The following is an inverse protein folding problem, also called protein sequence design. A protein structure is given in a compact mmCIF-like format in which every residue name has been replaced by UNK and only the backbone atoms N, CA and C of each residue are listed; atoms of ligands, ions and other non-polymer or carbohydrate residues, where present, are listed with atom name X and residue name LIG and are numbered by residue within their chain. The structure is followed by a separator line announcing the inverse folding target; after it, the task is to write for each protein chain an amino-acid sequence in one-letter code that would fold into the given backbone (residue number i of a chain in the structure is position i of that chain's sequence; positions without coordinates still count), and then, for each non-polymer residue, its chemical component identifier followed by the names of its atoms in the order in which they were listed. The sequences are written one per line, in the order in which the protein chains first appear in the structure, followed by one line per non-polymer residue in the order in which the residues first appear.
data_IF_438368950644
#
_entry.id   IF_438368950644
#
_cell.length_a   1.000
_cell.length_b   1.000
_cell.length_c   1.000
_cell.angle_alpha   90.00
_cell.angle_beta   90.00
_cell.angle_gamma   90.00
#
_symmetry.space_group_name_H-M   'P 1'
#
loop_
_entity.id
_entity.type
_entity.pdbx_description
1 polymer ?
#
# COMPACT_ATOMS: atom_id res chain seq x y z
N UNK A 1 18.22 -9.61 -9.09
CA UNK A 1 17.53 -10.10 -7.45
C UNK A 1 16.55 -8.78 -7.40
N UNK A 2 15.64 -9.57 -8.20
CA UNK A 2 14.03 -8.48 -7.73
C UNK A 2 13.90 -7.79 -6.03
N UNK A 3 14.48 -6.75 -5.65
CA UNK A 3 14.33 -6.56 -4.33
C UNK A 3 12.97 -6.98 -3.80
N UNK A 4 12.41 -7.43 -2.81
CA UNK A 4 11.09 -7.69 -2.09
C UNK A 4 10.50 -6.65 -1.64
N UNK A 5 11.50 -4.92 -1.99
CA UNK A 5 10.47 -3.82 -1.59
C UNK A 5 9.68 -3.41 -2.29
N UNK A 6 9.54 -4.18 -3.79
CA UNK A 6 8.66 -3.59 -4.81
C UNK A 6 7.69 -4.71 -5.11
N UNK A 7 7.43 -5.47 -4.01
CA UNK A 7 6.07 -5.75 -4.19
C UNK A 7 4.90 -5.63 -3.15
N UNK A 8 4.03 -5.58 -3.60
CA UNK A 8 2.46 -5.01 -2.48
C UNK A 8 2.28 -6.19 -1.93
N UNK A 9 2.22 -5.75 -0.19
CA UNK A 9 1.87 -7.04 0.85
C UNK A 9 0.41 -6.83 1.39
N UNK A 10 -0.58 -6.68 0.25
CA UNK A 10 -1.97 -6.74 0.06
C UNK A 10 -2.06 -7.75 -1.09
N UNK A 11 -1.76 -7.78 -1.82
CA UNK A 11 -2.15 -8.47 -3.03
C UNK A 11 -0.64 -9.08 -3.62
N UNK A 12 0.40 -8.86 -2.82
CA UNK A 12 1.85 -9.78 -3.13
C UNK A 12 1.92 -9.71 -4.62
N UNK A 13 1.76 -8.70 -5.46
CA UNK A 13 1.80 -8.64 -6.84
C UNK A 13 3.20 -7.59 -6.80
N UNK A 14 4.02 -7.24 -7.86
CA UNK A 14 4.65 -6.45 -8.20
C UNK A 14 4.48 -5.06 -8.63
N UNK A 15 5.26 -4.33 -8.03
CA UNK A 15 4.66 -2.40 -8.85
C UNK A 15 5.13 -2.66 -10.24
N UNK A 16 4.02 -1.51 -11.17
CA UNK A 16 4.17 -1.59 -12.31
C UNK A 16 3.89 -0.05 -12.62
N UNK A 17 4.95 0.37 -13.82
CA UNK A 17 4.41 1.61 -14.48
C UNK A 17 2.78 2.27 -14.55
N UNK A 18 2.61 1.18 -15.00
CA UNK A 18 0.51 1.25 -14.75
C UNK A 18 0.01 1.36 -13.34
N UNK A 19 0.60 0.13 -12.11
CA UNK A 19 0.38 0.50 -11.18
C UNK A 19 1.39 0.41 -9.92
N UNK A 20 1.68 1.95 -9.60
CA UNK A 20 3.04 2.64 -9.17
C UNK A 20 2.55 2.20 -7.58
N UNK A 21 3.83 2.35 -6.82
CA UNK A 21 4.02 2.19 -5.28
C UNK A 21 3.67 3.40 -4.57
N UNK A 22 2.51 3.15 -4.00
CA UNK A 22 1.99 4.72 -3.21
C UNK A 22 2.58 4.63 -1.31
N UNK A 23 3.56 5.50 -1.42
CA UNK A 23 3.90 5.38 0.19
C UNK A 23 2.54 6.09 1.08
N UNK A 24 2.62 5.49 1.89
CA UNK A 24 1.42 5.62 3.27
C UNK A 24 2.34 6.81 4.11
N UNK A 25 1.51 7.65 5.13
CA UNK A 25 2.35 8.03 6.90
C UNK A 25 3.17 7.27 7.32
N UNK A 26 2.73 6.10 7.49
CA UNK A 26 3.28 5.17 8.40
C UNK A 26 4.25 4.45 7.25
N UNK A 27 5.12 4.94 6.50
CA UNK A 27 6.04 4.38 5.42
C UNK A 27 5.79 3.27 5.15
N UNK A 28 4.60 2.73 4.57
CA UNK A 28 4.36 1.76 4.21
C UNK A 28 4.02 1.84 3.01
N UNK A 29 4.62 0.73 1.60
CA UNK A 29 4.00 0.51 0.30
C UNK A 29 2.89 0.14 -0.25
N UNK A 30 2.08 0.31 -0.82
CA UNK A 30 0.70 -0.51 -1.27
C UNK A 30 0.30 -0.11 -2.56
N UNK A 31 -0.19 -0.61 -3.73
CA UNK A 31 -1.25 -0.25 -4.87
C UNK A 31 -2.29 0.70 -4.64
N UNK A 32 -2.60 1.92 -5.13
CA UNK A 32 -3.31 2.86 -5.16
C UNK A 32 -4.68 1.92 -5.04
N UNK A 33 -5.32 1.00 -6.19
CA UNK A 33 -6.18 0.23 -5.88
C UNK A 33 -6.44 -0.99 -4.67
N UNK A 34 -5.05 -1.56 -4.16
CA UNK A 34 -5.32 -2.31 -3.37
C UNK A 34 -5.55 -1.76 -1.68
N UNK A 35 -4.85 -0.46 -1.62
CA UNK A 35 -5.08 0.84 -0.26
C UNK A 35 -6.54 1.33 -0.56
N UNK A 36 -7.28 1.60 -1.69
CA UNK A 36 -8.56 2.03 -1.67
C UNK A 36 -9.22 0.34 -1.33
N UNK A 37 -9.55 -0.66 -1.66
CA UNK A 37 -10.57 -1.55 -1.39
C UNK A 37 -9.85 -1.80 -0.02
N UNK A 38 -8.96 -1.48 0.63
CA UNK A 38 -8.68 -1.97 1.72
C UNK A 38 -9.19 -0.93 2.75
N UNK A 39 -9.66 0.05 2.30
CA UNK A 39 -10.12 1.34 3.16
C UNK A 39 -11.33 1.49 3.36
N UNK A 40 -11.96 0.64 1.87
CA UNK A 40 -13.27 0.30 2.35
C UNK A 40 -13.90 -0.26 3.50
N UNK A 41 -12.62 -1.34 3.56
CA UNK A 41 -13.22 -2.27 4.65
C UNK A 41 -12.56 -1.73 6.24
N UNK A 42 -11.48 -1.13 6.05
CA UNK A 42 -10.60 -0.68 7.27
C UNK A 42 -9.59 0.40 6.81
N UNK A 43 -10.08 1.61 7.85
CA UNK A 43 -8.95 2.77 7.58
C UNK A 43 -7.59 2.70 8.26
N UNK A 44 -7.24 1.60 8.53
CA UNK A 44 -6.14 1.36 9.03
C UNK A 44 -4.85 0.69 8.54
N UNK A 45 -3.69 0.68 8.33
CA UNK A 45 -3.08 0.31 7.64
C UNK A 45 -2.97 -1.23 8.15
N UNK A 46 -2.42 -2.10 6.86
CA UNK A 46 -2.84 -3.87 6.93
C UNK A 46 -0.92 -4.19 7.95
N UNK A 47 -0.08 -3.25 7.46
CA UNK A 47 0.87 -3.99 8.04
C UNK A 47 1.39 -3.32 9.80
N UNK A 48 0.67 -2.44 9.86
CA UNK A 48 1.04 -1.76 11.43
C UNK A 48 -0.01 -1.53 12.25
N UNK A 49 -1.22 -1.65 11.20
CA UNK A 49 -2.51 -0.95 12.10
C UNK A 49 -2.79 0.42 12.52
N UNK A 50 -1.70 1.56 11.75
CA UNK A 50 -1.99 2.81 12.54
C UNK A 50 -3.35 3.32 11.77
N UNK A 51 -3.34 4.34 11.62
CA UNK A 51 -4.54 5.45 11.27
C UNK A 51 -4.07 5.37 9.81
N UNK A 52 -4.61 4.93 8.09
CA UNK A 52 -4.23 6.19 7.53
C UNK A 52 -4.85 7.43 6.99
N UNK A 53 -4.13 8.36 7.32
CA UNK A 53 -3.81 9.65 6.89
C UNK A 53 -3.31 9.91 5.50
N UNK A 54 -4.04 10.75 5.20
CA UNK A 54 -3.59 11.20 3.61
C UNK A 54 -3.76 13.26 4.26
N UNK A 55 -2.31 13.39 3.42
CA UNK A 55 -2.67 14.87 3.56
C UNK A 55 -3.03 15.57 2.59
N UNK A 56 -4.10 16.37 2.60
CA UNK A 56 -4.57 17.28 1.57
C UNK A 56 -3.34 18.36 1.33
#
# INVERSE_FOLDING_TARGET
LVEDEDICPTCLDPYTEDNPKVLTRCNHHFHLPCLYEWLERSETCPVCSKPMAFEE
#
